data_IF_817619373767
#
_entry.id   IF_817619373767
#
_cell.length_a   1.000
_cell.length_b   1.000
_cell.length_c   1.000
_cell.angle_alpha   90.00
_cell.angle_beta   90.00
_cell.angle_gamma   90.00
#
_symmetry.space_group_name_H-M   'P 1'
#
loop_
_entity.id
_entity.type
_entity.pdbx_description
1 polymer ?
#
# COMPACT_ATOMS: atom_id res chain seq x y z
N UNK A 1 -7.24 -5.97 4.27
CA UNK A 1 -8.95 -6.66 3.82
C UNK A 1 -9.22 -7.48 2.63
N UNK A 2 -9.30 -9.07 2.56
CA UNK A 2 -9.39 -9.88 1.19
C UNK A 2 -10.67 -9.92 1.31
N UNK A 3 -11.21 -8.61 0.05
CA UNK A 3 -12.59 -8.27 -0.45
C UNK A 3 -12.70 -9.19 -1.65
N UNK A 4 -13.90 -9.75 -2.08
CA UNK A 4 -14.23 -10.35 -3.41
C UNK A 4 -14.02 -10.17 -4.60
N UNK A 5 -13.10 -10.50 -5.95
CA UNK A 5 -13.06 -10.07 -6.90
C UNK A 5 -14.02 -8.74 -7.79
N UNK A 6 -13.19 -7.52 -8.06
CA UNK A 6 -14.45 -6.66 -8.33
C UNK A 6 -14.99 -5.98 -7.57
N UNK A 7 -14.61 -6.11 -5.76
CA UNK A 7 -15.31 -4.87 -5.16
C UNK A 7 -14.36 -4.18 -4.39
N UNK A 8 -14.78 -2.80 -4.72
CA UNK A 8 -13.74 -1.23 -4.35
C UNK A 8 -13.77 -1.26 -2.90
N UNK A 9 -12.32 -1.17 -2.62
CA UNK A 9 -11.89 -0.95 -0.65
C UNK A 9 -12.86 0.13 -0.37
N UNK A 10 -12.79 1.00 -1.67
CA UNK A 10 -13.00 2.57 -0.93
C UNK A 10 -14.47 2.46 -0.46
N UNK A 11 -15.53 1.96 -1.38
CA UNK A 11 -16.73 1.26 -0.57
C UNK A 11 -16.91 0.61 0.79
N UNK A 12 -16.14 -0.33 1.11
CA UNK A 12 -16.02 -1.10 2.27
C UNK A 12 -15.32 0.48 3.27
N UNK A 13 -14.47 1.15 3.21
CA UNK A 13 -14.27 2.35 3.87
C UNK A 13 -15.14 2.73 4.18
N UNK A 14 -15.97 2.95 3.60
CA UNK A 14 -17.30 4.09 3.94
C UNK A 14 -18.43 3.19 4.81
N UNK A 15 -18.23 1.81 4.73
CA UNK A 15 -19.32 1.11 5.88
C UNK A 15 -18.05 1.16 7.45
N UNK A 16 -16.81 1.33 7.00
CA UNK A 16 -15.99 1.18 8.19
C UNK A 16 -16.12 2.75 9.53
N UNK A 17 -15.91 3.32 8.44
CA UNK A 17 -16.52 5.04 8.96
C UNK A 17 -17.43 5.72 9.48
N UNK A 18 -18.38 5.05 8.19
CA UNK A 18 -19.59 5.61 8.84
C UNK A 18 -20.10 6.55 7.49
N UNK A 19 -18.86 7.00 7.03
CA UNK A 19 -18.37 8.18 6.26
C UNK A 19 -17.88 7.75 4.66
N UNK A 20 -18.23 8.71 3.55
CA UNK A 20 -17.76 8.20 2.06
C UNK A 20 -15.93 8.69 2.35
N UNK A 21 -15.26 7.98 1.59
CA UNK A 21 -14.00 8.26 1.54
C UNK A 21 -14.01 9.58 0.53
N UNK A 22 -13.23 10.98 0.81
CA UNK A 22 -12.91 12.02 -0.08
C UNK A 22 -12.44 11.64 -1.28
N UNK A 23 -12.92 11.02 -2.72
CA UNK A 23 -11.57 11.28 -3.66
C UNK A 23 -11.57 12.11 -4.40
N UNK A 24 -10.29 12.33 -5.05
CA UNK A 24 -10.24 13.45 -6.22
C UNK A 24 -8.87 12.45 -7.57
N UNK A 25 -9.57 13.33 -8.56
CA UNK A 25 -8.66 12.44 -9.78
C UNK A 25 -6.94 12.96 -9.50
N UNK A 26 -6.37 11.58 -10.28
CA UNK A 26 -5.32 12.05 -10.32
C UNK A 26 -4.75 13.01 -11.80
N UNK A 27 -3.18 13.80 -11.53
CA UNK A 27 -3.20 14.57 -13.15
C UNK A 27 -2.87 13.84 -13.96
N UNK A 28 -2.20 12.59 -14.27
CA UNK A 28 -1.37 12.13 -15.43
C UNK A 28 -2.46 10.59 -15.15
N UNK A 29 -2.81 9.88 -14.72
CA UNK A 29 -3.63 8.57 -15.16
C UNK A 29 -4.74 8.41 -14.59
N UNK A 30 -6.02 7.81 -14.88
CA UNK A 30 -7.34 8.27 -15.00
C UNK A 30 -7.89 7.25 -14.06
N UNK A 31 -7.40 7.35 -12.44
CA UNK A 31 -7.33 7.13 -11.51
C UNK A 31 -7.74 7.65 -10.34
N UNK A 32 -8.43 7.88 -9.00
CA UNK A 32 -8.62 8.54 -7.75
C UNK A 32 -7.87 7.86 -6.79
N UNK A 33 -7.91 8.98 -6.29
CA UNK A 33 -6.93 9.12 -4.99
C UNK A 33 -7.74 9.74 -3.67
N UNK A 34 -7.09 9.16 -2.53
CA UNK A 34 -7.42 9.91 -1.32
C UNK A 34 -6.68 11.22 -1.20
N UNK A 35 -8.45 12.31 -1.43
CA UNK A 35 -7.98 13.93 -1.50
C UNK A 35 -6.96 14.69 0.07
N UNK A 36 -7.14 13.31 1.08
CA UNK A 36 -6.29 14.10 2.13
C UNK A 36 -4.74 13.73 2.02
N UNK A 37 -4.34 12.20 0.87
CA UNK A 37 -3.21 11.88 1.16
C UNK A 37 -2.03 13.03 1.17
N UNK A 38 -1.08 12.39 2.54
CA UNK A 38 0.32 13.31 1.76
C UNK A 38 0.99 13.17 0.85
N UNK A 39 1.59 12.36 0.11
CA UNK A 39 2.20 12.06 -1.01
C UNK A 39 1.61 11.05 -1.47
N UNK A 40 1.09 11.68 -3.15
CA UNK A 40 0.74 10.41 -4.28
C UNK A 40 1.56 10.75 -5.25
N UNK A 41 2.20 9.53 -5.57
CA UNK A 41 3.06 8.80 -6.77
C UNK A 41 2.09 7.93 -7.77
N UNK A 42 2.34 8.73 -8.98
CA UNK A 42 1.54 8.33 -10.42
C UNK A 42 2.26 8.16 -11.15
N UNK A 43 1.99 6.72 -11.92
CA UNK A 43 2.70 6.10 -13.03
C UNK A 43 2.10 5.13 -13.42
N UNK A 44 2.87 4.12 -14.33
CA UNK A 44 2.22 3.15 -14.98
C UNK A 44 3.66 2.03 -14.67
N UNK A 45 2.87 0.67 -14.48
CA UNK A 45 4.24 -0.57 -13.94
C UNK A 45 4.25 -1.18 -15.33
N UNK A 46 5.58 -1.36 -15.35
CA UNK A 46 5.87 -1.76 -16.80
C UNK A 46 6.02 -3.31 -16.59
N UNK A 47 5.56 -3.78 -17.88
CA UNK A 47 5.17 -4.91 -18.34
C UNK A 47 6.39 -5.82 -18.81
N UNK A 48 7.41 -5.32 -18.75
CA UNK A 48 8.22 -5.80 -19.52
C UNK A 48 9.78 -5.37 -18.56
N UNK A 49 10.15 -4.41 -18.17
CA UNK A 49 11.23 -3.84 -17.59
C UNK A 49 11.07 -4.26 -16.43
N UNK A 50 12.51 -4.89 -15.90
CA UNK A 50 13.00 -5.24 -14.01
C UNK A 50 13.43 -4.31 -14.16
N UNK A 51 13.82 -4.49 -12.63
CA UNK A 51 14.86 -4.14 -11.80
C UNK A 51 15.37 -4.94 -10.74
N UNK A 52 16.52 -5.08 -9.79
CA UNK A 52 16.59 -6.03 -8.67
C UNK A 52 16.19 -5.20 -7.35
N UNK A 53 15.23 -6.60 -6.41
CA UNK A 53 14.17 -5.36 -5.53
C UNK A 53 14.74 -6.19 -4.25
N UNK A 54 15.18 -4.94 -2.99
CA UNK A 54 15.44 -5.93 -1.96
C UNK A 54 17.13 -5.97 -1.86
N UNK A 55 17.56 -6.60 -0.93
CA UNK A 55 17.04 -7.48 0.31
C UNK A 55 16.12 -6.32 1.28
N UNK A 56 15.08 -6.74 1.94
CA UNK A 56 14.37 -5.89 3.15
C UNK A 56 14.26 -6.58 4.23
N UNK A 57 14.38 -6.01 5.43
CA UNK A 57 14.03 -6.96 6.29
C UNK A 57 12.17 -7.15 5.92
N UNK A 58 11.89 -8.67 6.86
CA UNK A 58 10.49 -8.96 6.51
C UNK A 58 9.88 -9.23 7.95
N UNK A 59 8.59 -9.37 8.00
CA UNK A 59 7.80 -9.35 8.81
C UNK A 59 8.07 -10.42 9.78
N UNK A 60 8.64 -11.61 9.60
CA UNK A 60 9.36 -12.54 10.58
C UNK A 60 10.42 -12.74 11.06
N UNK A 61 11.03 -11.06 11.54
CA UNK A 61 11.98 -10.72 12.08
C UNK A 61 13.21 -11.13 11.31
N UNK A 62 13.35 -11.48 10.17
CA UNK A 62 14.81 -11.49 9.15
C UNK A 62 15.18 -10.41 8.12
N UNK A 63 16.17 -10.31 7.82
CA UNK A 63 16.72 -10.15 6.52
C UNK A 63 17.48 -11.64 5.40
N UNK A 64 16.56 -11.58 4.47
CA UNK A 64 17.11 -12.83 3.38
C UNK A 64 18.30 -12.31 2.41
N UNK A 65 19.20 -12.63 2.33
CA UNK A 65 20.09 -12.09 1.17
C UNK A 65 20.01 -12.75 -0.31
N UNK A 66 18.60 -12.75 -0.67
CA UNK A 66 18.05 -13.18 -1.63
C UNK A 66 17.80 -11.51 -2.26
N UNK A 67 18.10 -10.98 -3.35
CA UNK A 67 18.09 -10.05 -4.35
C UNK A 67 16.76 -10.65 -5.21
N UNK A 68 15.65 -10.18 -5.59
CA UNK A 68 14.66 -10.72 -6.93
C UNK A 68 14.41 -9.47 -7.97
N UNK A 69 14.49 -9.67 -9.22
CA UNK A 69 13.60 -9.08 -10.14
C UNK A 69 12.50 -8.74 -9.59
N UNK A 70 11.72 -7.09 -10.01
CA UNK A 70 10.95 -6.93 -9.93
C UNK A 70 10.52 -5.67 -10.75
N UNK A 71 9.03 -5.56 -11.06
CA UNK A 71 8.64 -4.84 -11.86
C UNK A 71 8.54 -3.26 -11.96
N UNK A 72 9.58 -2.55 -12.75
CA UNK A 72 9.63 -1.09 -12.45
C UNK A 72 8.52 -0.37 -12.66
N UNK A 73 8.58 0.88 -11.70
CA UNK A 73 7.40 1.88 -11.69
C UNK A 73 7.92 2.56 -12.39
N UNK A 74 7.00 3.25 -13.38
CA UNK A 74 7.65 4.44 -14.20
C UNK A 74 6.66 5.54 -13.82
N UNK A 75 7.63 6.22 -12.88
CA UNK A 75 6.62 7.36 -12.12
C UNK A 75 6.25 8.86 -13.45
N UNK A 76 4.91 9.13 -13.48
CA UNK A 76 5.13 10.25 -14.47
C UNK A 76 4.65 11.16 -13.43
N UNK A 77 4.04 11.40 -12.42
CA UNK A 77 3.81 12.89 -11.89
C UNK A 77 4.42 12.29 -9.82
N UNK A 78 4.50 13.21 -9.15
CA UNK A 78 4.37 12.91 -7.29
C UNK A 78 3.63 14.67 -7.41
N UNK A 79 2.88 13.90 -6.69
CA UNK A 79 1.79 15.33 -5.98
C UNK A 79 1.77 15.11 -4.33
N UNK A 80 1.83 16.29 -3.51
CA UNK A 80 2.31 16.30 -2.31
C UNK A 80 1.61 17.73 -1.69
N UNK A 81 1.45 17.59 -0.46
CA UNK A 81 0.66 18.68 0.44
C UNK A 81 2.08 19.55 0.67
N UNK A 82 1.07 20.96 0.96
CA UNK A 82 2.90 21.66 2.04
C UNK A 82 2.97 21.10 3.28
N UNK A 83 4.69 20.57 3.13
CA UNK A 83 5.06 19.49 4.19
C UNK A 83 4.70 18.43 4.53
N UNK A 84 4.88 18.24 3.84
CA UNK A 84 4.71 16.40 3.67
C UNK A 84 5.23 15.80 4.66
N UNK A 85 4.28 14.70 4.91
CA UNK A 85 5.02 13.73 6.12
C UNK A 85 4.72 12.06 5.62
N UNK A 86 6.07 12.01 5.04
CA UNK A 86 6.47 10.34 4.80
C UNK A 86 6.19 9.00 5.99
N UNK A 87 5.03 8.45 6.23
CA UNK A 87 5.15 7.39 6.91
C UNK A 87 5.78 6.31 7.08
N UNK A 88 6.98 5.56 6.95
CA UNK A 88 7.75 4.41 7.20
C UNK A 88 7.78 3.83 8.31
N UNK A 89 7.78 2.46 8.01
CA UNK A 89 7.77 1.08 8.48
C UNK A 89 9.00 0.06 8.56
N UNK A 90 9.28 -0.16 9.57
CA UNK A 90 10.59 -0.57 9.90
C UNK A 90 10.78 -2.13 10.14
N UNK A 91 10.34 -2.70 9.07
CA UNK A 91 9.90 -4.14 9.38
C UNK A 91 11.02 -4.74 10.07
N UNK A 92 10.81 -6.01 10.29
CA UNK A 92 11.85 -6.42 11.21
C UNK A 92 10.89 -7.32 12.46
N UNK A 93 11.76 -7.46 13.39
CA UNK A 93 11.38 -8.57 14.91
C UNK A 93 9.86 -7.77 15.49
N UNK A 94 9.18 -8.40 15.87
CA UNK A 94 7.89 -8.29 16.27
C UNK A 94 8.46 -7.09 17.71
N UNK A 95 7.56 -6.00 17.97
CA UNK A 95 6.02 -5.40 17.37
C UNK A 95 6.55 -4.21 16.50
N UNK A 96 6.13 -4.57 15.06
CA UNK A 96 5.70 -3.33 14.18
C UNK A 96 4.86 -3.68 13.41
N UNK A 97 3.94 -2.60 12.27
CA UNK A 97 3.23 -2.72 12.01
C UNK A 97 2.87 -3.85 10.74
N UNK A 98 3.27 -4.36 10.31
CA UNK A 98 3.60 -6.28 9.68
C UNK A 98 2.30 -6.96 11.06
N UNK A 99 2.65 -6.63 12.13
CA UNK A 99 2.16 -7.33 13.30
C UNK A 99 0.91 -6.94 13.70
N UNK A 100 0.44 -5.33 14.45
CA UNK A 100 -0.66 -4.70 14.35
C UNK A 100 -1.62 -4.31 13.48
N UNK A 101 -1.16 -4.49 11.95
CA UNK A 101 -2.14 -4.30 11.40
C UNK A 101 -2.34 -5.76 10.42
N UNK A 102 -1.28 -6.60 10.36
CA UNK A 102 -1.97 -7.30 9.19
C UNK A 102 -2.13 -8.56 9.86
N UNK A 103 -1.31 -8.48 10.82
CA UNK A 103 -1.10 -9.90 12.36
C UNK A 103 -3.07 -9.87 12.77
N UNK A 104 -3.27 -8.70 12.78
CA UNK A 104 -4.62 -8.56 13.53
C UNK A 104 -5.72 -8.66 12.77
N UNK A 105 -5.82 -8.24 11.36
CA UNK A 105 -6.16 -8.46 10.24
C UNK A 105 -6.59 -9.71 9.88
N UNK A 106 -5.59 -10.51 9.73
CA UNK A 106 -5.47 -11.98 9.53
C UNK A 106 -6.61 -12.48 10.73
N UNK A 107 -6.27 -12.64 11.67
CA UNK A 107 -6.49 -12.86 13.13
C UNK A 107 -7.77 -12.80 13.27
N UNK A 108 -8.86 -11.48 12.74
CA UNK A 108 -10.27 -11.27 12.50
C UNK A 108 -10.68 -12.18 11.86
N UNK A 109 -10.30 -12.87 10.59
CA UNK A 109 -10.36 -13.27 9.79
C UNK A 109 -10.94 -14.77 9.82
N UNK A 110 -9.72 -15.01 10.24
CA UNK A 110 -9.64 -16.58 10.84
C UNK A 110 -10.59 -16.59 12.14
N UNK A 111 -11.12 -16.12 12.64
CA UNK A 111 -12.05 -16.28 13.69
C UNK A 111 -13.53 -16.29 13.21
N UNK A 112 -13.70 -15.39 11.51
CA UNK A 112 -14.90 -15.91 10.92
C UNK A 112 -15.23 -16.93 10.00
N UNK A 113 -13.95 -17.81 10.31
CA UNK A 113 -14.12 -18.78 8.80
C UNK A 113 -14.46 -20.01 10.32
#
# INVERSE_FOLDING_TARGET
MPLSDGVDEAGYLRCLFNEPLKLIRCKTVALEVAAQAEIVVEGHVSLTRCAPGGPMGEFHGYISDRIREKLVYEISAITQRNNPLLPVTSAGKPVDEDHTITGDSASAMVLET
#
